data_IF_580062077292
#
_entry.id   IF_580062077292
#
_cell.length_a   1.000
_cell.length_b   1.000
_cell.length_c   1.000
_cell.angle_alpha   90.00
_cell.angle_beta   90.00
_cell.angle_gamma   90.00
#
_symmetry.space_group_name_H-M   'P 1'
#
loop_
_entity.id
_entity.type
_entity.pdbx_description
1 polymer ?
#
# COMPACT_ATOMS: atom_id res chain seq x y z
N UNK A 1 5.50 -46.63 -18.96
CA UNK A 1 4.57 -46.07 -17.86
C UNK A 1 3.95 -44.93 -18.19
N UNK A 2 2.42 -45.30 -18.51
CA UNK A 2 1.30 -45.26 -19.02
C UNK A 2 0.70 -43.74 -18.24
N UNK A 3 0.91 -43.45 -17.86
CA UNK A 3 -0.26 -41.83 -16.94
C UNK A 3 -1.11 -40.89 -17.80
N UNK A 4 -2.03 -41.67 -17.45
CA UNK A 4 -3.21 -40.89 -17.71
C UNK A 4 -3.41 -39.97 -17.24
N UNK A 5 -3.18 -38.67 -18.05
CA UNK A 5 -4.32 -37.84 -18.51
C UNK A 5 -5.05 -36.87 -17.10
N UNK A 6 -3.54 -36.43 -15.94
CA UNK A 6 -4.28 -36.26 -14.71
C UNK A 6 -4.09 -34.23 -14.65
N UNK A 7 -4.65 -33.95 -16.08
CA UNK A 7 -4.64 -31.96 -15.94
C UNK A 7 -6.05 -31.71 -16.47
N UNK A 8 -7.06 -32.75 -16.57
CA UNK A 8 -8.04 -32.29 -17.12
C UNK A 8 -9.21 -31.21 -15.89
N UNK A 9 -8.66 -29.70 -17.00
CA UNK A 9 -10.92 -29.33 -17.02
C UNK A 9 -10.25 -28.08 -18.03
N UNK A 10 -10.92 -28.37 -19.37
CA UNK A 10 -10.83 -27.41 -20.50
C UNK A 10 -12.19 -26.32 -19.97
N UNK A 11 -11.79 -25.70 -19.17
CA UNK A 11 -12.95 -24.68 -19.08
C UNK A 11 -12.72 -23.80 -20.17
N UNK A 12 -14.41 -23.90 -20.94
CA UNK A 12 -14.65 -22.89 -21.75
C UNK A 12 -15.22 -21.35 -21.17
N UNK A 13 -14.37 -20.47 -21.28
CA UNK A 13 -14.57 -19.37 -20.66
C UNK A 13 -15.63 -18.62 -21.79
N UNK A 14 -17.34 -17.77 -21.48
CA UNK A 14 -17.77 -17.68 -21.99
C UNK A 14 -17.20 -16.25 -22.07
N UNK A 15 -17.60 -15.65 -23.97
CA UNK A 15 -16.75 -14.38 -23.99
C UNK A 15 -17.94 -13.42 -23.57
N UNK A 16 -17.40 -12.49 -22.77
CA UNK A 16 -18.05 -11.43 -22.02
C UNK A 16 -18.72 -10.71 -22.55
N UNK A 17 -19.62 -9.72 -23.19
CA UNK A 17 -20.00 -8.75 -24.41
C UNK A 17 -19.08 -7.66 -23.85
N UNK A 18 -18.19 -7.04 -24.72
CA UNK A 18 -17.55 -5.99 -24.32
C UNK A 18 -18.67 -4.86 -24.30
N UNK A 19 -19.88 -4.86 -24.84
CA UNK A 19 -21.04 -3.50 -25.08
C UNK A 19 -22.14 -4.05 -23.91
N UNK A 20 -22.26 -5.11 -23.25
CA UNK A 20 -23.06 -5.49 -22.41
C UNK A 20 -22.71 -4.41 -20.79
N UNK A 21 -21.80 -3.98 -20.83
CA UNK A 21 -21.48 -3.13 -19.53
C UNK A 21 -20.73 -1.72 -19.57
N UNK A 22 -21.34 -0.96 -21.23
CA UNK A 22 -21.59 0.01 -21.53
C UNK A 22 -23.01 0.81 -20.58
N UNK A 23 -23.23 0.55 -19.58
CA UNK A 23 -23.97 1.03 -18.98
C UNK A 23 -23.80 2.81 -18.04
N UNK A 24 -23.69 3.70 -19.33
CA UNK A 24 -23.62 5.23 -18.50
C UNK A 24 -22.60 5.53 -17.82
N UNK A 25 -21.34 5.42 -17.80
CA UNK A 25 -20.30 5.97 -17.72
C UNK A 25 -20.40 7.43 -16.84
N UNK A 26 -21.30 7.78 -15.66
CA UNK A 26 -21.03 9.26 -15.68
C UNK A 26 -19.67 9.92 -15.46
N UNK A 27 -19.13 9.81 -16.87
CA UNK A 27 -17.73 10.63 -16.32
C UNK A 27 -17.61 11.65 -15.68
N UNK A 28 -16.67 11.88 -15.07
CA UNK A 28 -16.32 13.36 -13.93
C UNK A 28 -16.09 14.42 -15.08
N UNK A 29 -16.73 15.50 -14.79
CA UNK A 29 -16.44 16.26 -15.64
C UNK A 29 -14.73 16.73 -16.03
N UNK A 30 -14.03 17.42 -16.23
CA UNK A 30 -12.60 17.72 -16.18
C UNK A 30 -12.36 18.36 -15.06
N UNK A 31 -13.24 19.24 -14.69
CA UNK A 31 -12.91 19.88 -13.67
C UNK A 31 -13.09 19.25 -12.36
N UNK A 32 -13.43 17.67 -12.61
CA UNK A 32 -13.79 17.15 -11.06
C UNK A 32 -12.92 16.34 -11.34
N UNK A 33 -12.22 15.76 -12.24
CA UNK A 33 -11.30 14.76 -12.51
C UNK A 33 -10.17 15.55 -12.13
N UNK A 34 -9.86 16.89 -12.31
CA UNK A 34 -8.61 17.58 -11.95
C UNK A 34 -8.72 17.95 -10.59
N UNK A 35 -9.76 18.50 -10.03
CA UNK A 35 -10.01 18.31 -8.33
C UNK A 35 -10.08 17.64 -7.54
N UNK A 36 -10.01 16.42 -8.13
CA UNK A 36 -9.85 14.68 -7.71
C UNK A 36 -8.17 14.53 -7.55
N UNK A 37 -7.36 14.68 -8.51
CA UNK A 37 -5.77 14.20 -8.63
C UNK A 37 -5.24 15.40 -7.89
N UNK A 38 -5.97 16.21 -7.86
CA UNK A 38 -5.15 17.52 -6.54
C UNK A 38 -5.41 17.52 -5.68
N UNK A 39 -6.39 16.39 -4.84
CA UNK A 39 -6.25 16.02 -3.70
C UNK A 39 -5.39 14.15 -3.66
N UNK A 40 -6.07 13.52 -4.33
CA UNK A 40 -4.74 12.34 -4.12
C UNK A 40 -3.25 12.62 -4.51
N UNK A 41 -2.96 13.76 -5.34
CA UNK A 41 -1.77 14.04 -4.87
C UNK A 41 -1.38 14.88 -3.74
N UNK A 42 -2.02 15.85 -3.21
CA UNK A 42 -1.66 16.45 -2.04
C UNK A 42 -1.79 15.43 -0.80
N UNK A 43 -2.84 14.11 -1.00
CA UNK A 43 -2.39 12.82 -0.07
C UNK A 43 -1.25 12.41 -0.10
N UNK A 44 -1.09 11.97 -1.19
CA UNK A 44 0.15 11.00 -1.76
C UNK A 44 1.82 11.79 -0.86
N UNK A 45 1.76 13.04 -1.45
CA UNK A 45 2.79 13.68 -0.91
C UNK A 45 3.10 13.99 0.51
N UNK A 46 1.84 14.16 1.50
CA UNK A 46 1.98 14.32 3.26
C UNK A 46 2.34 12.86 3.42
N UNK A 47 1.94 11.34 2.57
CA UNK A 47 2.04 10.41 3.15
C UNK A 47 3.77 9.89 3.56
N UNK A 48 4.11 9.84 2.34
CA UNK A 48 5.86 10.26 1.71
C UNK A 48 6.45 11.23 2.88
N UNK A 49 5.93 12.40 3.25
CA UNK A 49 6.88 12.95 3.97
C UNK A 49 6.56 12.76 5.65
N UNK A 50 5.56 11.79 6.14
CA UNK A 50 5.40 11.30 7.03
C UNK A 50 6.05 9.92 7.19
N UNK A 51 6.27 9.28 6.35
CA UNK A 51 6.90 7.97 6.35
C UNK A 51 8.28 8.15 5.81
N UNK A 52 8.92 9.70 5.73
CA UNK A 52 10.52 9.56 5.71
C UNK A 52 10.73 10.28 7.23
N UNK A 53 10.25 10.85 7.64
CA UNK A 53 10.38 11.35 9.11
C UNK A 53 10.22 10.02 10.08
N UNK A 54 9.46 8.97 10.16
CA UNK A 54 9.16 7.68 10.72
C UNK A 54 10.49 7.39 10.48
N UNK A 55 10.91 6.99 9.58
CA UNK A 55 12.20 6.12 8.93
C UNK A 55 13.49 7.26 9.16
N UNK A 56 13.27 8.66 9.13
CA UNK A 56 14.55 9.03 9.62
C UNK A 56 14.80 8.95 11.68
N UNK A 57 13.68 9.16 11.99
CA UNK A 57 13.57 8.86 13.55
C UNK A 57 14.10 7.29 13.43
N UNK A 58 13.31 6.79 13.27
CA UNK A 58 13.61 5.07 13.64
C UNK A 58 15.61 4.67 13.19
N UNK A 59 15.65 5.40 12.15
CA UNK A 59 17.51 5.18 11.86
C UNK A 59 18.13 6.53 12.93
N UNK A 60 17.84 7.35 13.66
CA UNK A 60 18.29 7.64 14.79
C UNK A 60 18.38 7.08 16.09
N UNK A 61 17.14 6.93 16.24
CA UNK A 61 17.34 6.01 17.47
C UNK A 61 18.06 4.64 17.29
N UNK A 62 18.03 3.79 16.46
CA UNK A 62 18.40 2.72 16.07
C UNK A 62 19.92 3.15 15.59
N UNK A 63 20.51 3.56 15.42
CA UNK A 63 22.30 4.24 15.03
C UNK A 63 22.91 5.08 16.60
N UNK A 64 22.06 5.63 17.10
CA UNK A 64 22.67 5.82 18.66
C UNK A 64 21.89 4.39 19.54
N UNK A 65 22.61 3.39 20.14
CA UNK A 65 22.30 3.23 20.75
C UNK A 65 23.25 2.88 22.58
N UNK A 66 23.51 4.15 22.71
CA UNK A 66 23.86 4.69 23.89
C UNK A 66 22.70 5.60 24.28
N UNK A 67 21.92 6.28 23.08
CA UNK A 67 20.68 6.92 23.95
C UNK A 67 19.26 6.09 24.31
N UNK A 68 19.58 4.94 24.62
CA UNK A 68 18.70 3.99 25.41
C UNK A 68 19.34 4.01 26.59
N UNK A 69 21.24 4.68 26.89
CA UNK A 69 21.97 4.01 27.92
C UNK A 69 21.82 5.32 29.52
N UNK A 70 21.02 6.10 29.43
CA UNK A 70 20.91 6.94 30.59
C UNK A 70 19.98 6.22 31.59
N UNK A 71 19.46 5.57 31.07
CA UNK A 71 18.48 4.98 32.07
C UNK A 71 19.27 3.95 33.43
N UNK A 72 19.07 4.65 34.43
CA UNK A 72 20.24 4.60 35.75
C UNK A 72 19.79 2.84 36.43
N UNK A 73 20.00 1.81 36.13
CA UNK A 73 19.36 0.90 36.68
C UNK A 73 18.99 1.38 38.06
N UNK A 74 17.38 1.24 38.43
CA UNK A 74 16.98 1.32 39.39
C UNK A 74 16.86 0.13 40.65
N UNK A 75 18.40 0.36 41.19
CA UNK A 75 18.83 -0.87 42.32
C UNK A 75 18.12 0.46 43.65
N UNK A 76 17.27 0.18 43.65
CA UNK A 76 16.74 -0.30 45.12
C UNK A 76 16.77 -1.28 45.44
N UNK A 77 17.99 -1.14 46.35
CA UNK A 77 18.08 -2.52 47.12
C UNK A 77 19.08 -1.63 48.74
N UNK A 78 18.35 -1.36 49.74
CA UNK A 78 18.79 -0.99 51.04
C UNK A 78 19.95 -1.13 51.86
#
# INVERSE_FOLDING_TARGET
MSEDTEHGRDVELAKEDPEADEEEDEQLTEAEQEARERADEAEQKEDIKHGSTERETDALENTNPDHHRDEEPYNSSS
#
